data_IF_179359659842
#
_entry.id   IF_179359659842
#
_cell.length_a   1.000
_cell.length_b   1.000
_cell.length_c   1.000
_cell.angle_alpha   90.00
_cell.angle_beta   90.00
_cell.angle_gamma   90.00
#
_symmetry.space_group_name_H-M   'P 1'
#
loop_
_entity.id
_entity.type
_entity.pdbx_description
1 polymer ?
#
# COMPACT_ATOMS: atom_id res chain seq x y z
N UNK A 1 11.13 -7.96 8.84
CA UNK A 1 9.77 -8.44 9.04
C UNK A 1 9.46 -7.48 7.25
N UNK A 2 8.08 -8.12 6.56
CA UNK A 2 7.82 -7.70 5.20
C UNK A 2 6.31 -7.14 5.18
N UNK A 3 6.25 -6.35 4.80
CA UNK A 3 4.82 -6.03 4.36
C UNK A 3 4.63 -5.97 3.05
N UNK A 4 3.56 -6.85 2.46
CA UNK A 4 3.32 -7.47 1.24
C UNK A 4 1.93 -7.25 0.62
N UNK A 5 0.96 -6.80 -0.65
CA UNK A 5 -0.10 -7.07 -1.25
C UNK A 5 -0.22 -5.55 -2.37
N UNK A 6 -1.53 -6.02 -2.49
CA UNK A 6 -1.37 -5.03 -3.75
C UNK A 6 -1.35 -3.33 -3.53
N UNK A 7 -0.98 -2.58 -4.71
CA UNK A 7 -1.07 -0.92 -4.50
C UNK A 7 -2.03 -0.53 -3.54
N UNK A 8 -1.92 0.33 -3.03
CA UNK A 8 -3.15 0.63 -2.33
C UNK A 8 -3.81 0.61 -1.19
N UNK A 9 -3.43 -1.01 -0.73
CA UNK A 9 -3.85 -1.76 0.87
C UNK A 9 -3.55 -1.33 2.24
N UNK A 10 -2.41 -0.37 2.06
CA UNK A 10 -1.91 0.51 2.72
C UNK A 10 -0.72 0.32 3.79
N UNK A 11 0.45 -0.47 2.87
CA UNK A 11 1.61 -0.68 3.42
C UNK A 11 2.22 0.63 4.69
N UNK A 12 2.53 1.51 3.44
CA UNK A 12 3.31 2.46 3.90
C UNK A 12 2.66 3.51 5.15
N UNK A 13 1.17 3.22 5.30
CA UNK A 13 0.38 3.57 6.37
C UNK A 13 0.60 2.65 7.66
N UNK A 14 0.96 1.29 7.63
CA UNK A 14 0.66 0.46 8.15
C UNK A 14 2.66 0.30 9.11
N UNK A 15 3.42 1.22 7.88
CA UNK A 15 4.95 1.30 7.76
C UNK A 15 4.60 2.68 9.09
N UNK A 16 4.14 3.32 9.14
CA UNK A 16 4.04 4.91 9.74
C UNK A 16 3.14 4.57 11.59
N UNK A 17 2.35 3.83 10.71
CA UNK A 17 1.35 3.30 12.08
C UNK A 17 2.32 2.65 13.43
N UNK A 18 3.19 1.76 12.84
CA UNK A 18 4.49 0.87 13.64
C UNK A 18 5.47 1.37 14.00
N UNK A 19 6.17 2.39 13.29
CA UNK A 19 7.57 3.85 13.59
C UNK A 19 6.36 4.17 14.71
N UNK A 20 5.34 4.98 14.93
CA UNK A 20 4.93 5.49 15.70
C UNK A 20 4.83 4.85 17.41
N UNK A 21 4.67 3.73 17.38
CA UNK A 21 4.93 3.22 18.24
C UNK A 21 6.14 2.61 19.25
N UNK A 22 7.00 3.38 18.36
CA UNK A 22 8.59 2.67 19.19
C UNK A 22 9.26 4.10 19.26
N UNK A 23 8.84 4.35 20.76
CA UNK A 23 9.94 5.87 20.79
C UNK A 23 11.16 5.07 21.55
N UNK A 24 12.38 6.34 21.09
CA UNK A 24 13.54 6.28 21.01
C UNK A 24 13.89 5.22 20.35
N UNK A 25 13.54 4.69 19.09
CA UNK A 25 14.23 4.41 17.95
C UNK A 25 14.77 4.92 16.65
N UNK A 26 15.81 5.01 16.58
CA UNK A 26 16.36 5.35 15.35
C UNK A 26 15.33 4.76 13.82
N UNK A 27 14.82 6.15 12.94
CA UNK A 27 14.44 5.38 11.81
C UNK A 27 14.80 5.71 10.62
N UNK A 28 15.40 4.92 9.92
CA UNK A 28 16.50 5.33 9.04
C UNK A 28 15.31 4.90 7.64
N UNK A 29 14.65 5.69 6.90
CA UNK A 29 13.94 5.57 5.46
C UNK A 29 14.27 5.50 4.10
N UNK A 30 14.29 4.81 3.34
CA UNK A 30 15.04 4.41 2.32
C UNK A 30 13.50 3.52 0.96
N UNK A 31 13.48 5.19 0.36
CA UNK A 31 12.36 5.04 -1.12
C UNK A 31 12.83 5.75 -2.15
N UNK A 32 12.45 4.89 -3.35
CA UNK A 32 12.87 5.61 -4.68
C UNK A 32 13.98 5.28 -4.95
N UNK A 33 14.89 6.92 -4.86
CA UNK A 33 16.03 6.86 -5.54
C UNK A 33 17.01 6.37 -3.88
N UNK A 34 16.61 6.75 -3.14
CA UNK A 34 17.54 6.71 -1.81
C UNK A 34 17.83 5.15 -1.59
N UNK A 35 16.78 3.86 -2.63
CA UNK A 35 17.08 2.83 -2.22
C UNK A 35 18.89 2.33 -2.80
N UNK A 36 19.38 3.43 -3.63
CA UNK A 36 20.81 3.19 -4.04
C UNK A 36 21.99 3.78 -2.66
N UNK A 37 21.15 4.18 -1.46
CA UNK A 37 22.00 4.24 0.25
C UNK A 37 22.23 3.16 0.57
N UNK A 38 21.39 2.19 0.18
CA UNK A 38 21.72 0.97 1.03
C UNK A 38 22.44 0.97 2.32
N UNK A 39 23.69 0.65 2.19
CA UNK A 39 24.93 0.14 2.43
C UNK A 39 25.24 1.81 3.52
N UNK A 40 25.02 3.22 2.96
CA UNK A 40 24.95 4.22 3.96
C UNK A 40 23.98 4.17 5.20
N UNK A 41 22.87 3.51 4.72
CA UNK A 41 22.13 3.71 5.68
C UNK A 41 21.92 2.80 6.97
N UNK A 42 22.68 1.44 6.39
CA UNK A 42 22.31 0.15 7.15
C UNK A 42 24.41 0.94 8.36
N UNK A 43 24.74 1.65 7.59
CA UNK A 43 26.06 1.96 8.33
C UNK A 43 25.30 3.38 9.65
N UNK A 44 24.66 4.29 8.82
CA UNK A 44 24.05 5.13 10.02
C UNK A 44 23.00 4.38 10.93
N UNK A 45 22.34 3.21 10.41
CA UNK A 45 21.20 2.45 11.70
C UNK A 45 22.56 1.55 13.07
N UNK A 46 23.51 1.25 12.18
CA UNK A 46 24.67 0.27 13.12
C UNK A 46 25.26 1.20 14.63
N UNK A 47 25.36 2.46 14.04
CA UNK A 47 25.83 3.92 15.02
C UNK A 47 24.58 4.58 15.66
N UNK A 48 23.94 3.90 15.23
CA UNK A 48 22.21 5.03 16.14
C UNK A 48 21.04 4.25 16.48
N UNK A 49 21.92 2.89 17.21
CA UNK A 49 20.98 1.61 17.67
C UNK A 49 20.48 2.16 19.00
N UNK A 50 19.24 1.75 19.34
CA UNK A 50 18.26 0.75 18.64
C UNK A 50 17.59 1.65 16.93
N UNK A 51 17.87 0.64 15.80
CA UNK A 51 17.46 1.47 15.05
C UNK A 51 15.97 0.13 13.51
N UNK A 52 15.42 1.24 13.25
CA UNK A 52 14.44 0.40 12.30
C UNK A 52 14.96 1.23 10.98
N UNK A 53 15.52 0.08 9.88
CA UNK A 53 15.79 0.59 8.52
C UNK A 53 14.70 -0.11 7.65
N UNK A 54 13.72 1.42 6.93
CA UNK A 54 13.14 1.17 6.16
C UNK A 54 13.51 1.17 5.13
N UNK A 55 13.00 0.16 4.01
CA UNK A 55 13.08 -0.04 2.42
C UNK A 55 11.53 -0.16 2.25
N UNK A 56 11.08 0.92 1.70
CA UNK A 56 9.69 1.31 0.86
C UNK A 56 9.68 0.57 -0.48
N UNK A 57 8.76 -0.18 -0.98
CA UNK A 57 8.38 -0.36 -2.25
C UNK A 57 9.80 -1.26 -2.99
N UNK A 58 10.19 -2.38 -2.37
CA UNK A 58 11.91 -3.25 -2.82
C UNK A 58 11.44 -3.63 -4.18
N UNK A 59 10.50 -3.35 -4.89
CA UNK A 59 10.09 -4.34 -5.81
C UNK A 59 10.84 -3.12 -6.99
N UNK A 60 10.85 -1.72 -6.87
CA UNK A 60 11.92 -1.30 -7.85
C UNK A 60 12.60 -1.28 -8.18
N UNK A 61 13.22 -1.57 -6.92
CA UNK A 61 14.95 -1.88 -7.15
C UNK A 61 14.83 -3.08 -8.36
N UNK A 62 14.48 -4.26 -7.89
CA UNK A 62 14.27 -5.43 -9.05
C UNK A 62 13.88 -4.87 -10.16
N UNK A 63 13.11 -4.10 -10.43
CA UNK A 63 13.08 -3.89 -11.98
C UNK A 63 13.42 -3.03 -12.64
N UNK A 64 14.62 -1.96 -11.96
CA UNK A 64 15.38 -1.04 -12.42
C UNK A 64 16.07 -2.01 -13.60
N UNK A 65 16.33 -3.46 -13.77
CA UNK A 65 17.42 -3.80 -14.54
C UNK A 65 17.31 -5.29 -15.45
N UNK A 66 15.79 -4.96 -15.48
CA UNK A 66 15.27 -6.56 -16.74
C UNK A 66 14.91 -8.02 -15.86
N UNK A 67 14.41 -8.65 -16.70
CA UNK A 67 13.77 -9.82 -16.29
C UNK A 67 14.38 -10.79 -15.25
N UNK A 68 15.83 -10.90 -15.04
CA UNK A 68 16.29 -11.95 -14.06
C UNK A 68 16.97 -11.26 -12.62
N UNK A 69 15.87 -11.62 -11.75
CA UNK A 69 16.14 -11.29 -10.03
C UNK A 69 17.49 -11.37 -9.33
N UNK A 70 18.05 -13.07 -10.76
CA UNK A 70 19.14 -12.87 -9.82
C UNK A 70 20.35 -12.37 -10.02
N UNK A 71 20.28 -11.35 -11.16
CA UNK A 71 21.33 -10.00 -11.45
C UNK A 71 21.13 -8.89 -10.40
N UNK A 72 20.46 -7.98 -9.98
CA UNK A 72 20.14 -7.05 -9.88
C UNK A 72 20.67 -6.84 -8.24
N UNK A 73 22.10 -6.27 -8.53
CA UNK A 73 23.12 -5.66 -7.57
C UNK A 73 22.51 -4.97 -6.30
N UNK A 74 21.52 -4.07 -6.20
CA UNK A 74 20.94 -3.67 -5.09
C UNK A 74 20.40 -4.30 -4.33
N UNK A 75 19.58 -5.47 -4.97
CA UNK A 75 18.32 -6.22 -4.04
C UNK A 75 19.79 -7.41 -3.34
N UNK A 76 20.87 -7.97 -3.72
CA UNK A 76 21.91 -8.35 -3.71
C UNK A 76 22.44 -7.33 -2.31
N UNK A 77 22.61 -6.08 -2.34
CA UNK A 77 23.35 -5.01 -1.71
C UNK A 77 22.74 -5.26 -0.24
N UNK A 78 20.98 -5.20 -0.38
CA UNK A 78 19.88 -5.20 0.86
C UNK A 78 20.31 -6.25 1.21
N UNK A 79 20.10 -7.71 0.80
CA UNK A 79 20.69 -8.94 1.82
C UNK A 79 21.95 -9.17 2.13
N UNK A 80 22.64 -8.62 1.43
CA UNK A 80 24.12 -8.70 2.08
C UNK A 80 24.48 -7.96 3.28
N UNK A 81 23.64 -6.63 3.19
CA UNK A 81 23.49 -5.61 4.47
C UNK A 81 23.06 -6.66 5.73
N UNK A 82 21.46 -7.20 5.37
CA UNK A 82 20.94 -7.96 6.38
C UNK A 82 21.66 -9.11 7.02
N UNK A 83 22.28 -9.60 6.24
CA UNK A 83 23.07 -11.04 6.70
C UNK A 83 24.69 -10.35 7.46
N UNK A 84 24.95 -9.68 6.62
CA UNK A 84 25.96 -8.58 7.67
C UNK A 84 25.71 -8.08 9.54
N UNK A 85 24.58 -8.31 9.28
CA UNK A 85 24.24 -7.90 11.25
C UNK A 85 24.58 -9.06 12.17
N UNK A 86 25.49 -8.58 12.85
CA UNK A 86 25.94 -9.47 13.91
C UNK A 86 24.47 -9.97 15.38
N UNK A 87 24.72 -10.87 16.06
CA UNK A 87 23.85 -11.33 16.92
C UNK A 87 23.70 -10.12 18.11
N UNK A 88 24.75 -9.09 18.19
CA UNK A 88 24.59 -8.11 18.96
C UNK A 88 24.45 -6.74 18.38
N UNK A 89 23.76 -6.73 17.00
CA UNK A 89 23.47 -5.40 16.47
C UNK A 89 21.95 -5.27 16.66
N UNK A 90 21.02 -4.41 17.59
CA UNK A 90 19.92 -3.94 17.68
C UNK A 90 19.58 -3.28 16.20
N UNK A 91 19.47 -3.62 15.45
CA UNK A 91 18.96 -3.24 13.92
C UNK A 91 17.85 -3.98 13.57
N UNK A 92 16.49 -3.49 13.10
CA UNK A 92 15.57 -4.13 12.23
C UNK A 92 15.23 -3.88 10.89
N UNK A 93 15.36 -4.80 9.85
CA UNK A 93 14.71 -3.85 8.85
C UNK A 93 13.26 -4.48 8.86
N UNK A 94 12.23 -3.11 7.85
CA UNK A 94 11.06 -3.16 7.70
C UNK A 94 10.84 -2.94 6.14
N UNK A 95 10.51 -4.20 5.45
CA UNK A 95 10.53 -3.78 3.90
C UNK A 95 9.10 -3.67 3.52
N UNK A 96 9.20 -3.25 2.56
CA UNK A 96 7.20 -3.29 1.83
C UNK A 96 7.89 -3.17 -0.02
N UNK A 97 7.01 -4.35 0.07
CA UNK A 97 6.46 -4.57 -1.77
C UNK A 97 5.41 -4.64 -2.12
N UNK A 98 4.81 -4.40 -3.49
CA UNK A 98 3.58 -4.64 -4.23
C UNK A 98 3.42 -5.85 -4.78
N UNK A 99 5.08 -6.47 -4.79
CA UNK A 99 5.41 -7.89 -6.05
C UNK A 99 5.92 -8.99 -4.82
N UNK A 100 5.18 -9.56 -4.09
CA UNK A 100 5.58 -10.66 -3.18
C UNK A 100 6.49 -11.25 -4.16
N UNK A 101 5.28 -11.87 -4.86
CA UNK A 101 6.22 -12.97 -5.90
C UNK A 101 7.70 -12.69 -6.67
N UNK A 102 7.95 -11.48 -6.66
CA UNK A 102 9.89 -11.39 -7.11
C UNK A 102 10.34 -11.52 -5.66
N UNK A 103 10.17 -11.52 -4.70
CA UNK A 103 10.86 -11.34 -3.52
C UNK A 103 10.83 -12.54 -2.95
N UNK A 104 10.06 -13.53 -2.91
CA UNK A 104 9.96 -14.96 -2.63
C UNK A 104 10.97 -15.80 -3.40
N UNK A 105 11.25 -15.66 -4.58
CA UNK A 105 12.14 -16.14 -5.61
C UNK A 105 13.81 -15.70 -4.98
N UNK A 106 14.06 -14.64 -4.87
CA UNK A 106 15.23 -13.68 -4.04
C UNK A 106 15.34 -14.36 -2.88
N UNK A 107 14.57 -14.87 -1.93
CA UNK A 107 14.03 -14.62 -0.74
C UNK A 107 14.85 -16.29 -0.63
N UNK A 108 14.10 -16.91 -1.11
CA UNK A 108 13.73 -18.55 -1.45
C UNK A 108 15.22 -18.96 -1.54
N UNK A 109 16.20 -18.62 -2.41
CA UNK A 109 17.71 -19.00 -2.45
C UNK A 109 18.45 -18.86 -1.34
N UNK A 110 17.61 -17.75 -0.39
CA UNK A 110 18.66 -17.97 0.78
C UNK A 110 17.76 -17.26 2.29
N UNK A 111 16.98 -18.59 2.71
CA UNK A 111 16.49 -18.84 4.20
C UNK A 111 16.99 -17.96 5.23
N UNK A 112 16.21 -17.67 5.88
CA UNK A 112 16.54 -17.12 7.55
C UNK A 112 16.46 -15.89 7.44
N UNK A 113 16.28 -14.93 6.25
CA UNK A 113 16.35 -13.50 6.26
C UNK A 113 15.51 -12.28 6.56
N UNK A 114 13.94 -12.99 6.46
CA UNK A 114 12.65 -12.79 6.60
C UNK A 114 12.16 -13.79 7.65
N UNK A 115 11.99 -13.49 8.92
CA UNK A 115 11.45 -13.84 10.00
C UNK A 115 9.94 -13.85 9.60
N UNK A 116 9.50 -12.21 9.35
CA UNK A 116 8.30 -12.72 9.50
C UNK A 116 7.72 -11.61 8.22
N UNK A 117 6.69 -12.62 7.53
CA UNK A 117 5.82 -11.63 6.47
C UNK A 117 4.53 -11.82 6.38
N UNK A 118 3.93 -10.24 6.39
CA UNK A 118 2.50 -10.10 6.41
C UNK A 118 1.46 -9.55 5.45
N UNK A 119 0.62 -10.27 4.80
CA UNK A 119 0.04 -9.45 3.50
C UNK A 119 -0.65 -8.68 4.56
N UNK A 120 -1.09 -7.65 3.60
CA UNK A 120 -1.95 -6.39 3.68
C UNK A 120 -3.12 -6.52 2.22
N UNK A 121 -4.02 -7.46 2.75
CA UNK A 121 -5.01 -7.72 1.85
C UNK A 121 -5.93 -6.51 1.36
N UNK A 122 -6.74 -7.19 -0.01
CA UNK A 122 -7.70 -5.80 0.06
C UNK A 122 -9.17 -6.11 0.99
N UNK A 123 -9.57 -5.19 1.41
CA UNK A 123 -10.48 -5.04 2.66
C UNK A 123 -12.03 -5.70 2.04
N UNK A 124 -12.16 -6.51 3.10
CA UNK A 124 -13.26 -6.96 3.50
C UNK A 124 -14.87 -6.10 3.37
N UNK A 125 -15.46 -6.29 3.51
CA UNK A 125 -17.10 -5.80 3.74
C UNK A 125 -17.04 -5.12 5.26
N UNK A 126 -16.74 -5.22 5.85
CA UNK A 126 -16.21 -4.99 7.23
C UNK A 126 -15.45 -3.83 7.46
N UNK A 127 -14.09 -3.98 6.86
CA UNK A 127 -13.04 -2.94 6.71
C UNK A 127 -12.92 -1.90 5.85
N UNK A 128 -14.69 -2.09 4.68
CA UNK A 128 -14.87 -0.86 3.87
C UNK A 128 -15.38 -0.22 4.81
N UNK A 129 -16.41 -1.08 5.29
CA UNK A 129 -17.26 0.09 6.33
C UNK A 129 -16.34 1.16 7.15
N UNK A 130 -15.43 0.56 7.71
CA UNK A 130 -14.60 1.55 8.29
C UNK A 130 -14.04 2.00 7.84
N UNK A 131 -13.37 2.18 6.70
CA UNK A 131 -12.55 2.96 6.29
C UNK A 131 -13.35 3.96 5.22
N UNK A 132 -15.35 3.83 5.04
CA UNK A 132 -15.72 4.77 4.52
C UNK A 132 -16.20 5.78 5.61
N UNK A 133 -16.19 5.05 7.10
CA UNK A 133 -16.19 6.05 8.47
C UNK A 133 -14.81 6.84 8.43
N UNK A 134 -13.74 6.23 8.45
CA UNK A 134 -12.06 6.46 8.35
C UNK A 134 -11.67 8.02 7.47
N UNK A 135 -12.42 8.03 6.45
CA UNK A 135 -11.98 8.90 5.39
C UNK A 135 -13.66 9.90 5.00
N UNK A 136 -14.60 9.56 5.55
CA UNK A 136 -15.45 10.84 5.83
C UNK A 136 -14.49 12.16 6.32
N UNK A 137 -13.89 12.09 7.31
CA UNK A 137 -13.62 13.39 7.72
C UNK A 137 -14.59 14.32 8.11
N UNK A 138 -14.65 15.31 7.10
CA UNK A 138 -15.15 16.38 7.35
C UNK A 138 -16.84 16.44 6.51
N UNK A 139 -16.94 15.39 5.83
CA UNK A 139 -18.04 15.02 4.74
C UNK A 139 -19.45 14.42 5.60
N UNK A 140 -20.58 15.06 5.24
CA UNK A 140 -21.75 14.44 5.92
C UNK A 140 -22.48 13.57 4.95
N UNK A 141 -22.30 12.57 5.15
CA UNK A 141 -22.47 11.08 4.13
C UNK A 141 -23.94 11.14 4.58
N UNK A 142 -24.70 11.57 3.93
CA UNK A 142 -26.33 11.33 4.16
C UNK A 142 -26.55 10.10 3.13
N UNK A 143 -26.24 8.61 3.26
CA UNK A 143 -26.80 7.63 2.38
C UNK A 143 -27.83 7.03 3.26
N UNK A 144 -28.39 6.91 2.47
CA UNK A 144 -29.88 6.23 2.80
C UNK A 144 -29.70 4.71 2.41
N UNK A 145 -28.40 4.05 1.98
CA UNK A 145 -28.44 3.18 1.70
C UNK A 145 -26.35 2.20 1.60
N UNK A 146 -26.40 2.48 2.79
CA UNK A 146 -24.52 2.06 2.84
C UNK A 146 -24.26 0.78 2.81
N UNK A 147 -24.97 -0.10 2.64
CA UNK A 147 -24.54 -1.73 2.32
C UNK A 147 -24.38 -1.71 0.84
N UNK A 148 -25.49 -1.03 0.34
CA UNK A 148 -25.22 -1.01 -1.19
C UNK A 148 -23.96 -0.28 -1.54
N UNK A 149 -23.44 0.51 -0.75
CA UNK A 149 -21.83 1.13 -1.34
C UNK A 149 -21.14 -0.03 -1.11
N UNK A 150 -21.10 -0.59 -0.20
CA UNK A 150 -19.67 -1.73 0.56
C UNK A 150 -20.18 -3.05 -0.32
N UNK A 151 -21.36 -3.21 -0.73
CA UNK A 151 -21.35 -4.19 -2.12
C UNK A 151 -20.78 -4.20 -2.55
N UNK A 152 -20.97 -2.84 -3.77
CA UNK A 152 -20.81 -2.26 -4.71
C UNK A 152 -19.06 -1.70 -4.89
N UNK A 153 -18.67 -2.00 -3.94
CA UNK A 153 -16.82 -1.74 -3.51
C UNK A 153 -16.18 -3.03 -3.32
N UNK A 154 -16.79 -4.21 -3.63
CA UNK A 154 -15.90 -5.36 -3.20
C UNK A 154 -14.86 -5.47 -3.78
N UNK A 155 -13.90 -6.19 -3.34
CA UNK A 155 -12.41 -6.19 -4.37
C UNK A 155 -11.63 -4.71 -4.11
N UNK A 156 -11.82 -3.52 -3.93
CA UNK A 156 -11.83 -2.44 -4.04
C UNK A 156 -10.40 -2.15 -2.70
N UNK A 157 -9.51 -1.52 -3.28
CA UNK A 157 -8.52 -0.80 -1.95
C UNK A 157 -8.85 0.27 -1.20
N UNK A 158 -8.25 0.42 -0.03
CA UNK A 158 -8.32 1.32 0.66
C UNK A 158 -8.07 2.66 -0.18
N UNK A 159 -6.92 3.07 -0.77
CA UNK A 159 -6.96 3.92 -1.96
C UNK A 159 -8.10 4.14 -2.56
N UNK A 160 -8.51 3.22 -3.26
CA UNK A 160 -10.09 3.68 -3.57
C UNK A 160 -11.07 4.28 -3.20
N UNK A 161 -11.21 3.84 -2.06
CA UNK A 161 -12.34 4.03 -1.13
C UNK A 161 -12.35 5.87 -1.00
N UNK A 162 -11.22 6.09 -0.36
CA UNK A 162 -10.34 7.17 0.11
C UNK A 162 -10.42 8.31 -1.49
N UNK A 163 -10.61 7.85 -2.87
CA UNK A 163 -10.16 8.45 -4.09
C UNK A 163 -11.61 8.44 -3.96
N UNK A 164 -12.72 7.54 -4.05
CA UNK A 164 -14.16 7.70 -4.29
C UNK A 164 -15.06 8.83 -3.37
N UNK A 165 -14.79 8.89 -2.18
CA UNK A 165 -15.19 10.08 -1.39
C UNK A 165 -15.08 11.05 -1.45
N UNK A 166 -13.08 11.76 -1.74
CA UNK A 166 -12.88 13.08 -2.66
C UNK A 166 -13.54 13.14 -3.66
N UNK A 167 -13.51 12.09 -5.05
CA UNK A 167 -14.67 12.45 -5.80
C UNK A 167 -16.02 12.85 -5.71
N UNK A 168 -16.82 12.13 -4.78
CA UNK A 168 -18.03 12.51 -4.28
C UNK A 168 -18.28 13.55 -4.08
N UNK A 169 -17.07 14.01 -3.12
CA UNK A 169 -17.08 14.98 -2.43
C UNK A 169 -17.11 16.10 -3.39
N UNK A 170 -16.18 16.33 -4.54
CA UNK A 170 -16.05 17.47 -5.94
C UNK A 170 -17.77 16.92 -6.51
N UNK A 171 -18.16 16.15 -6.59
CA UNK A 171 -19.46 16.01 -7.63
C UNK A 171 -20.27 17.02 -6.89
N UNK A 172 -20.56 16.46 -5.56
CA UNK A 172 -21.37 17.12 -4.28
C UNK A 172 -21.20 18.65 -4.68
N UNK A 173 -20.09 19.33 -5.03
CA UNK A 173 -19.95 20.42 -4.64
C UNK A 173 -19.88 21.39 -5.48
N UNK A 174 -19.79 20.45 -7.13
CA UNK A 174 -20.38 21.62 -8.14
C UNK A 174 -21.88 21.62 -8.38
N UNK A 175 -22.49 20.31 -7.95
CA UNK A 175 -23.75 20.56 -7.76
C UNK A 175 -24.17 21.58 -7.20
N UNK A 176 -24.00 22.18 -5.81
CA UNK A 176 -24.26 23.06 -4.68
C UNK A 176 -23.20 24.01 -4.75
N UNK A 177 -22.67 24.90 -5.15
CA UNK A 177 -20.81 25.78 -5.01
C UNK A 177 -21.30 26.74 -3.81
N UNK A 178 -22.66 26.61 -3.04
CA UNK A 178 -22.64 27.58 -2.53
C UNK A 178 -22.64 27.17 -0.79
N UNK A 179 -23.03 25.77 -0.89
CA UNK A 179 -22.64 24.77 0.40
C UNK A 179 -21.03 24.48 0.67
N UNK A 180 -20.58 24.69 -0.53
CA UNK A 180 -19.01 24.19 -0.50
C UNK A 180 -18.30 25.86 0.17
N UNK A 181 -18.75 26.19 1.30
CA UNK A 181 -18.20 27.34 2.12
C UNK A 181 -17.03 26.39 3.17
N UNK A 182 -15.70 26.62 3.23
CA UNK A 182 -14.72 26.36 4.56
C UNK A 182 -15.23 25.87 5.61
N UNK A 183 -16.53 26.31 6.08
CA UNK A 183 -16.79 25.82 7.45
C UNK A 183 -18.26 25.12 7.61
N UNK A 184 -18.76 24.95 6.29
CA UNK A 184 -19.74 23.70 6.10
C UNK A 184 -19.41 22.52 5.63
N UNK A 185 -20.08 21.42 6.43
CA UNK A 185 -19.40 20.13 5.66
C UNK A 185 -19.96 19.65 4.71
N UNK A 186 -19.52 19.28 3.29
CA UNK A 186 -20.23 18.92 2.22
C UNK A 186 -20.88 17.72 2.36
N UNK A 187 -22.12 18.14 2.07
CA UNK A 187 -23.28 17.17 1.87
C UNK A 187 -23.21 15.85 0.68
N UNK A 188 -22.49 14.55 0.94
CA UNK A 188 -22.54 13.50 -0.12
C UNK A 188 -23.87 12.85 0.17
N UNK A 189 -24.70 12.30 -0.97
CA UNK A 189 -25.53 11.81 -1.26
C UNK A 189 -25.06 10.56 -1.86
N UNK A 190 -25.98 9.10 -2.06
CA UNK A 190 -26.27 7.96 -2.42
C UNK A 190 -25.48 8.24 -4.11
N UNK A 191 -26.16 9.11 -4.86
CA UNK A 191 -26.16 10.22 -6.24
C UNK A 191 -24.61 10.07 -6.26
N UNK A 192 -24.20 11.03 -5.57
CA UNK A 192 -22.69 11.45 -5.76
C UNK A 192 -22.24 10.54 -5.55
N UNK A 193 -22.07 9.35 -4.57
CA UNK A 193 -21.53 8.81 -4.51
C UNK A 193 -21.52 7.23 -5.86
N UNK A 194 -22.73 7.46 -6.67
CA UNK A 194 -22.64 6.63 -7.44
C UNK A 194 -22.21 6.86 -8.64
N UNK A 195 -22.68 8.67 -8.78
CA UNK A 195 -21.69 9.18 -10.29
C UNK A 195 -20.40 9.27 -9.56
N UNK A 196 -19.64 8.98 -8.42
CA UNK A 196 -18.08 9.33 -8.51
C UNK A 196 -18.00 7.81 -8.45
N UNK A 197 -18.56 6.72 -8.30
CA UNK A 197 -18.23 5.12 -8.42
C UNK A 197 -18.08 4.95 -10.13
N UNK A 198 -19.25 5.47 -10.71
CA UNK A 198 -19.20 5.11 -11.90
C UNK A 198 -17.88 5.92 -13.26
N UNK A 199 -17.49 7.18 -12.61
CA UNK A 199 -16.52 7.71 -12.84
C UNK A 199 -15.66 7.15 -13.17
N UNK A 200 -14.68 6.45 -11.96
CA UNK A 200 -14.14 5.32 -11.32
C UNK A 200 -13.66 4.31 -12.08
N UNK A 201 -15.13 3.61 -12.26
CA UNK A 201 -15.53 2.34 -13.09
C UNK A 201 -15.47 2.18 -14.47
N UNK A 202 -15.80 3.05 -14.84
CA UNK A 202 -15.50 3.87 -16.35
C UNK A 202 -14.32 3.09 -17.16
N UNK A 203 -14.14 2.29 -18.13
CA UNK A 203 -13.31 1.23 -18.86
C UNK A 203 -12.60 2.50 -19.55
N UNK A 204 -12.86 3.64 -19.74
CA UNK A 204 -11.50 5.02 -20.12
C UNK A 204 -10.85 5.22 -19.03
N UNK A 205 -10.90 4.66 -17.90
CA UNK A 205 -10.25 5.14 -16.63
C UNK A 205 -9.62 4.13 -16.19
N UNK A 206 -9.15 2.56 -17.10
CA UNK A 206 -8.47 1.65 -16.95
C UNK A 206 -7.41 1.48 -16.37
N UNK A 207 -6.58 2.85 -16.78
CA UNK A 207 -5.21 3.57 -15.74
C UNK A 207 -5.29 3.78 -14.78
N UNK A 208 -6.59 4.32 -14.35
CA UNK A 208 -7.17 4.83 -12.71
C UNK A 208 -7.28 3.62 -12.24
N UNK A 209 -8.33 2.72 -12.44
CA UNK A 209 -8.27 1.38 -11.64
C UNK A 209 -7.17 0.70 -11.61
N UNK A 210 -6.10 0.21 -12.54
CA UNK A 210 -4.97 -0.51 -12.47
C UNK A 210 -3.82 0.42 -11.30
N UNK A 211 -4.29 1.61 -10.94
CA UNK A 211 -2.84 2.39 -10.02
C UNK A 211 -3.89 2.64 -9.04
N UNK A 212 -5.26 2.66 -8.77
CA UNK A 212 -6.15 2.45 -7.27
C UNK A 212 -6.55 0.76 -7.04
N UNK A 213 -5.83 0.13 -7.72
CA UNK A 213 -6.33 -1.60 -7.31
C UNK A 213 -7.15 -1.90 -7.63
N UNK A 214 -8.27 -1.13 -8.09
CA UNK A 214 -9.59 -1.54 -8.53
C UNK A 214 -10.27 -2.50 -9.82
N UNK A 215 -8.50 -3.31 -10.39
CA UNK A 215 -9.27 -3.99 -11.78
C UNK A 215 -9.99 -4.88 -11.28
N UNK A 216 -10.39 -5.89 -11.91
CA UNK A 216 -10.94 -7.14 -11.87
C UNK A 216 -10.09 -7.99 -11.10
N UNK A 217 -10.39 -8.63 -9.71
CA UNK A 217 -9.82 -10.07 -9.91
C UNK A 217 -9.47 -10.75 -11.30
N UNK A 218 -8.16 -11.29 -11.49
CA UNK A 218 -8.09 -11.98 -12.77
C UNK A 218 -8.45 -12.95 -11.99
N UNK A 219 -8.88 -14.06 -12.44
CA UNK A 219 -9.08 -15.30 -12.11
C UNK A 219 -8.05 -16.28 -12.36
N UNK A 220 -7.23 -16.39 -11.88
CA UNK A 220 -6.39 -17.68 -12.01
C UNK A 220 -6.86 -18.71 -12.19
N UNK A 221 -7.10 -18.80 -13.58
CA UNK A 221 -7.73 -20.45 -14.62
C UNK A 221 -6.03 -21.26 -14.09
N UNK A 222 -6.81 -22.27 -12.98
CA UNK A 222 -6.09 -23.17 -13.11
C UNK A 222 -5.84 -24.44 -14.23
N UNK A 223 -4.85 -23.87 -14.63
CA UNK A 223 -4.39 -24.84 -16.10
C UNK A 223 -3.94 -26.06 -15.45
N UNK A 224 -4.72 -26.50 -14.78
CA UNK A 224 -3.84 -28.05 -14.36
C UNK A 224 -3.39 -28.95 -16.24
N UNK A 225 -2.02 -30.18 -15.85
CA UNK A 225 -2.22 -30.84 -17.09
C UNK A 225 -2.98 -31.32 -17.09
N UNK A 226 -3.89 -31.65 -18.06
CA UNK A 226 -4.66 -33.01 -18.24
C UNK A 226 -3.42 -33.86 -19.84
N UNK A 227 -3.07 -35.07 -19.19
CA UNK A 227 -2.50 -36.28 -19.73
C UNK A 227 -1.06 -36.40 -20.44
#
# INVERSE_FOLDING_TARGET
>A
MLLYGVPGTGKTHTVRYLLGRLPGVTVVLLSGRALRMISQACSVARTLQPAVVVVEDVDLIAEERGHNLGENPLLFELLNEMDGLGSDIDVTFLLTTNRADLLEEALAARPGRVDHAAELPVPDAAARARLLRLYQGRLDLALADRDTVIARTEGVTASFIKELLRRAALVAADEDPADASADTPIRVTDAHLNAALEQLLDTRSALTLTLLGGGPATARTANGPAG
#
